data_IF_858065236182
#
_entry.id   IF_858065236182
#
_cell.length_a   1.000
_cell.length_b   1.000
_cell.length_c   1.000
_cell.angle_alpha   90.00
_cell.angle_beta   90.00
_cell.angle_gamma   90.00
#
_symmetry.space_group_name_H-M   'P 1'
#
loop_
_entity.id
_entity.type
_entity.pdbx_description
1 polymer ?
#
# COMPACT_ATOMS: atom_id res chain seq x y z
N UNK A 1 21.50 2.03 14.64
CA UNK A 1 21.54 1.55 13.25
C UNK A 1 20.10 0.35 13.68
N UNK A 2 18.78 0.85 13.03
CA UNK A 2 17.56 -0.58 13.25
C UNK A 2 17.88 -1.68 12.35
N UNK A 3 17.79 -2.94 12.98
CA UNK A 3 18.09 -4.18 12.13
C UNK A 3 16.88 -4.32 11.40
N UNK A 4 16.66 -3.65 10.02
CA UNK A 4 15.77 -3.71 9.14
C UNK A 4 15.90 -3.67 7.54
N UNK A 5 15.69 -5.27 7.49
CA UNK A 5 15.82 -5.49 6.06
C UNK A 5 15.31 -4.18 4.94
N UNK A 6 14.01 -3.41 5.32
CA UNK A 6 13.43 -2.49 4.18
C UNK A 6 14.36 -1.58 4.49
N UNK A 7 14.74 -0.89 5.63
CA UNK A 7 15.75 0.10 5.64
C UNK A 7 17.48 -0.39 4.81
N UNK A 8 17.42 -1.41 4.62
CA UNK A 8 18.53 -1.78 3.50
C UNK A 8 18.31 -1.64 2.39
N UNK A 9 16.98 -2.37 2.18
CA UNK A 9 16.37 -2.05 0.43
C UNK A 9 16.12 -0.85 0.55
N UNK A 10 15.88 0.55 1.13
CA UNK A 10 15.61 1.66 0.44
C UNK A 10 16.92 2.19 0.46
N UNK A 11 17.86 1.75 1.04
CA UNK A 11 19.75 2.12 0.64
C UNK A 11 19.90 1.46 -0.58
N UNK A 12 19.22 0.66 -1.00
CA UNK A 12 20.16 0.02 -1.78
C UNK A 12 18.92 0.51 -3.73
N UNK A 13 20.07 0.06 -4.34
CA UNK A 13 19.63 0.87 -5.66
C UNK A 13 18.79 -0.25 -6.44
N UNK A 14 18.96 -1.65 -6.15
CA UNK A 14 18.53 -2.86 -6.44
C UNK A 14 17.19 -2.95 -5.95
N UNK A 15 16.35 -3.07 -7.33
CA UNK A 15 14.98 -3.88 -7.52
C UNK A 15 14.06 -3.11 -6.87
N UNK A 16 14.32 -1.79 -7.38
CA UNK A 16 13.60 -0.47 -7.14
C UNK A 16 13.06 -0.03 -8.46
N UNK A 17 11.48 0.30 -8.35
CA UNK A 17 10.57 0.50 -9.65
C UNK A 17 10.63 1.91 -9.75
N UNK A 18 10.18 2.68 -8.90
CA UNK A 18 9.91 4.40 -8.34
C UNK A 18 10.67 4.28 -6.72
N UNK A 19 10.99 5.43 -6.56
CA UNK A 19 11.66 6.40 -5.72
C UNK A 19 11.28 7.66 -5.67
N UNK A 20 10.62 8.44 -4.88
CA UNK A 20 10.42 9.93 -4.60
C UNK A 20 11.11 10.20 -3.40
N UNK A 21 10.64 11.47 -2.66
CA UNK A 21 11.31 12.16 -1.34
C UNK A 21 10.70 11.16 -0.18
N UNK A 22 9.67 10.94 -0.07
CA UNK A 22 9.23 10.01 0.94
C UNK A 22 8.73 8.58 0.51
N UNK A 23 8.69 8.08 -0.18
CA UNK A 23 8.24 6.29 -0.74
C UNK A 23 9.00 6.13 -1.80
N UNK A 24 9.14 4.76 -1.72
CA UNK A 24 9.73 3.71 -2.42
C UNK A 24 8.75 2.76 -2.81
N UNK A 25 8.75 1.96 -4.07
CA UNK A 25 8.30 1.12 -4.88
C UNK A 25 9.18 -0.50 -4.87
N UNK A 26 9.49 -1.17 -5.11
CA UNK A 26 10.42 -2.50 -4.60
C UNK A 26 9.69 -3.64 -5.08
N UNK A 27 10.56 -4.62 -5.65
CA UNK A 27 10.05 -6.07 -5.57
C UNK A 27 10.39 -6.54 -4.35
N UNK A 28 9.59 -8.08 -3.67
CA UNK A 28 9.72 -7.92 -2.21
C UNK A 28 10.70 -8.96 -2.80
N UNK A 29 11.74 -9.23 -1.58
CA UNK A 29 13.21 -10.23 -1.65
C UNK A 29 12.86 -11.59 -1.82
N UNK A 30 11.40 -11.71 -0.84
CA UNK A 30 11.24 -12.92 -0.49
C UNK A 30 9.74 -12.96 -1.08
N UNK A 31 9.31 -13.04 -2.62
CA UNK A 31 7.83 -12.75 -3.14
C UNK A 31 7.23 -14.19 -2.70
N UNK A 32 5.73 -13.55 -2.28
CA UNK A 32 4.77 -14.71 -2.22
C UNK A 32 4.16 -15.36 -3.61
N UNK A 33 4.13 -14.15 -5.08
CA UNK A 33 3.98 -14.75 -6.42
C UNK A 33 5.11 -14.00 -6.86
N UNK A 34 5.66 -14.07 -8.17
CA UNK A 34 6.44 -13.47 -8.72
C UNK A 34 5.56 -12.37 -9.63
N UNK A 35 6.46 -11.11 -9.31
CA UNK A 35 5.52 -9.35 -9.01
C UNK A 35 5.30 -9.55 -8.21
N UNK A 36 5.46 -9.46 -6.83
CA UNK A 36 4.88 -9.05 -5.68
C UNK A 36 5.93 -8.09 -5.23
N UNK A 37 5.29 -6.79 -5.13
CA UNK A 37 5.48 -5.40 -5.32
C UNK A 37 5.52 -5.11 -3.34
N UNK A 38 6.39 -4.00 -2.45
CA UNK A 38 6.08 -3.43 -1.51
C UNK A 38 6.34 -1.76 -2.00
N UNK A 39 5.24 -1.39 -1.35
CA UNK A 39 5.25 0.10 -1.01
C UNK A 39 5.52 0.48 0.70
N UNK A 40 6.73 1.58 0.69
CA UNK A 40 7.07 2.01 1.74
C UNK A 40 7.52 3.09 1.91
N UNK A 41 7.45 3.49 3.57
CA UNK A 41 8.07 4.77 3.29
C UNK A 41 9.65 5.08 3.65
N UNK A 42 10.57 5.47 2.88
CA UNK A 42 11.76 5.87 3.14
C UNK A 42 12.33 6.13 4.69
N UNK A 43 11.14 7.10 5.59
CA UNK A 43 11.79 7.22 6.94
C UNK A 43 10.84 5.67 7.55
N UNK A 44 11.80 5.31 8.48
CA UNK A 44 11.71 3.96 9.14
C UNK A 44 10.41 4.50 10.15
N UNK A 45 9.48 3.38 10.30
CA UNK A 45 8.05 3.35 11.14
C UNK A 45 7.43 2.37 10.92
N UNK A 46 7.48 1.74 12.02
CA UNK A 46 6.88 0.26 12.36
C UNK A 46 5.87 -0.18 11.40
N UNK A 47 4.96 0.70 12.12
CA UNK A 47 3.27 0.75 11.62
C UNK A 47 2.51 2.00 10.82
N UNK A 48 1.26 1.63 10.45
CA UNK A 48 0.76 2.46 9.35
C UNK A 48 0.51 3.60 10.44
N UNK A 49 -0.23 3.78 11.96
CA UNK A 49 -0.49 4.78 12.83
C UNK A 49 0.74 5.76 12.72
N UNK A 50 2.38 5.59 12.42
CA UNK A 50 2.86 5.93 12.87
C UNK A 50 3.24 7.11 11.35
N UNK A 51 2.67 6.86 10.14
CA UNK A 51 2.74 7.26 8.76
C UNK A 51 1.96 8.72 9.10
N UNK A 52 2.32 9.82 8.52
CA UNK A 52 1.55 11.00 8.33
C UNK A 52 0.43 10.61 7.22
N UNK A 53 -0.88 10.90 7.61
CA UNK A 53 -2.11 10.49 6.89
C UNK A 53 -2.23 11.24 5.70
N UNK A 54 -1.57 12.16 4.51
CA UNK A 54 -1.09 12.37 3.68
C UNK A 54 -0.18 11.05 3.10
N UNK A 55 0.91 11.04 3.39
CA UNK A 55 2.10 10.01 2.95
C UNK A 55 1.34 8.34 3.09
N UNK A 56 0.34 8.03 4.00
CA UNK A 56 -0.37 6.97 4.13
C UNK A 56 -1.67 6.90 2.57
N UNK A 57 -2.07 8.12 2.33
CA UNK A 57 -2.92 8.39 1.20
C UNK A 57 -2.07 8.27 -0.07
N UNK A 58 -1.10 8.67 -0.13
CA UNK A 58 0.15 8.64 -0.83
C UNK A 58 0.19 7.31 -1.46
N UNK A 59 0.67 6.26 -0.42
CA UNK A 59 0.85 4.72 -0.10
C UNK A 59 -0.20 4.05 -1.29
N UNK A 60 -1.61 4.60 -0.96
CA UNK A 60 -2.69 3.61 -0.89
C UNK A 60 -2.68 4.09 -3.02
N UNK A 61 -2.12 5.31 -3.53
CA UNK A 61 -2.50 5.57 -4.54
C UNK A 61 -1.35 4.69 -5.55
N UNK A 62 0.12 4.50 -5.05
CA UNK A 62 1.15 3.75 -5.75
C UNK A 62 1.03 3.15 -5.51
N UNK A 63 0.32 1.96 -4.36
CA UNK A 63 -0.38 0.78 -4.64
C UNK A 63 -1.17 0.32 -5.45
N UNK A 64 -2.44 1.46 -6.00
CA UNK A 64 -3.14 1.33 -7.10
C UNK A 64 -2.41 1.66 -8.70
N UNK A 65 -1.76 1.96 -8.63
CA UNK A 65 -0.73 2.36 -9.60
C UNK A 65 0.20 1.17 -10.05
N UNK A 66 0.79 0.49 -9.10
CA UNK A 66 1.82 -0.59 -8.60
C UNK A 66 0.65 -1.88 -9.30
N UNK A 67 -0.51 -1.64 -8.96
CA UNK A 67 -1.55 -3.08 -9.43
C UNK A 67 -1.96 -3.26 -10.70
N UNK A 68 -1.70 -1.92 -11.85
CA UNK A 68 -1.91 -1.54 -12.72
C UNK A 68 -0.54 -2.25 -13.85
N UNK A 69 0.26 -1.88 -12.99
CA UNK A 69 1.77 -2.55 -13.92
C UNK A 69 1.83 -3.86 -13.69
N UNK A 70 1.08 -4.40 -13.22
CA UNK A 70 1.07 -5.83 -12.79
C UNK A 70 0.07 -6.55 -13.25
N UNK A 71 -0.97 -6.04 -13.88
CA UNK A 71 -2.00 -6.39 -14.56
C UNK A 71 -1.57 -6.33 -16.52
N UNK A 72 -0.48 -4.94 -16.64
CA UNK A 72 -0.06 -5.38 -17.66
C UNK A 72 1.46 -6.11 -17.94
N UNK A 73 2.23 -5.61 -17.19
CA UNK A 73 3.51 -6.30 -16.92
C UNK A 73 3.57 -7.98 -16.77
N UNK A 74 2.55 -8.05 -15.93
CA UNK A 74 2.77 -10.00 -14.98
C UNK A 74 1.61 -10.63 -15.34
N UNK A 75 0.47 -10.17 -16.06
CA UNK A 75 -0.54 -10.80 -16.64
C UNK A 75 -1.17 -11.50 -15.18
N UNK A 76 -1.82 -10.28 -14.22
CA UNK A 76 -2.01 -10.97 -13.34
C UNK A 76 -3.55 -10.64 -13.73
N UNK A 77 -4.40 -11.43 -12.61
CA UNK A 77 -5.84 -11.65 -12.88
C UNK A 77 -6.79 -11.02 -11.68
N UNK A 78 -5.72 -10.54 -10.87
CA UNK A 78 -6.38 -9.87 -9.81
C UNK A 78 -4.77 -9.60 -9.01
N UNK A 79 -4.94 -8.33 -7.99
CA UNK A 79 -3.81 -8.00 -6.66
C UNK A 79 -4.86 -8.04 -5.44
N UNK A 80 -3.87 -8.84 -4.18
CA UNK A 80 -3.92 -8.43 -3.01
C UNK A 80 -3.58 -7.40 -2.38
N UNK A 81 -4.11 -6.16 -1.63
CA UNK A 81 -3.35 -5.06 -1.56
C UNK A 81 -3.51 -5.65 0.26
N UNK A 82 -2.16 -5.77 0.84
CA UNK A 82 -1.73 -6.41 2.43
C UNK A 82 -0.77 -5.04 3.01
N UNK A 83 -1.31 -4.96 3.89
CA UNK A 83 -0.79 -4.23 5.11
C UNK A 83 -1.14 -4.96 6.33
N UNK A 84 0.08 -4.94 7.04
CA UNK A 84 -0.13 -6.05 8.63
C UNK A 84 0.26 -5.00 9.49
N UNK A 85 -0.20 -4.36 10.72
CA UNK A 85 0.12 -3.56 11.51
C UNK A 85 0.18 -4.75 13.06
N UNK A 86 1.12 -5.09 12.99
CA UNK A 86 1.94 -5.74 14.60
C UNK A 86 2.16 -7.36 14.05
N UNK A 87 2.66 -7.47 15.17
CA UNK A 87 3.29 -9.47 14.84
C UNK A 87 2.01 -10.36 14.43
N UNK A 88 0.91 -10.18 15.32
CA UNK A 88 -0.07 -10.75 15.54
C UNK A 88 -1.00 -10.80 14.20
N UNK A 89 -0.77 -9.75 13.60
CA UNK A 89 -1.89 -9.55 12.10
C UNK A 89 -0.44 -9.73 11.23
N UNK A 90 0.63 -11.03 11.21
CA UNK A 90 1.56 -11.53 10.38
C UNK A 90 2.67 -10.44 9.57
N UNK A 91 3.13 -9.43 10.70
CA UNK A 91 4.02 -8.61 10.09
C UNK A 91 5.34 -9.23 10.53
N UNK A 92 6.24 -9.32 9.78
CA UNK A 92 7.71 -10.09 9.75
C UNK A 92 8.84 -9.21 9.75
N UNK A 93 8.92 -8.10 9.31
CA UNK A 93 9.68 -6.95 9.44
C UNK A 93 9.09 -5.34 10.18
N UNK A 94 9.84 -5.13 11.12
CA UNK A 94 9.68 -3.90 11.61
C UNK A 94 9.56 -2.21 10.47
N UNK A 95 8.93 -2.28 9.82
CA UNK A 95 8.97 -1.18 8.53
C UNK A 95 7.07 -1.43 8.44
N UNK A 96 6.45 -0.20 8.10
CA UNK A 96 5.24 -0.61 7.46
C UNK A 96 5.40 -0.47 6.13
N UNK A 97 5.01 -1.45 5.72
CA UNK A 97 5.17 -1.83 4.30
C UNK A 97 3.73 -2.40 3.64
N UNK A 98 3.33 -1.80 2.90
CA UNK A 98 1.70 -2.40 1.58
C UNK A 98 2.72 -2.89 0.81
N UNK A 99 2.31 -4.63 0.89
CA UNK A 99 2.41 -5.29 0.08
C UNK A 99 1.31 -5.48 -1.23
N UNK A 100 1.82 -5.61 -2.56
CA UNK A 100 0.85 -5.42 -3.77
C UNK A 100 1.31 -7.27 -4.15
N UNK A 101 0.42 -7.76 -4.22
CA UNK A 101 1.02 -9.48 -4.22
C UNK A 101 -0.39 -9.96 -5.45
N UNK A 102 0.58 -10.00 -7.22
CA UNK A 102 -0.37 -10.40 -8.13
C UNK A 102 -0.63 -11.29 -8.02
N UNK A 103 -2.22 -11.90 -8.41
CA UNK A 103 -3.30 -13.19 -8.19
C UNK A 103 -3.40 -13.98 -9.81
N UNK A 104 -3.65 -15.11 -9.70
CA UNK A 104 -4.21 -15.68 -10.71
C UNK A 104 -5.13 -16.83 -10.42
N UNK A 105 -6.29 -17.12 -10.80
CA UNK A 105 -6.95 -18.01 -10.77
C UNK A 105 -6.20 -19.52 -10.28
N UNK A 106 -6.22 -20.19 -9.12
CA UNK A 106 -5.65 -21.41 -8.91
C UNK A 106 -4.30 -21.25 -8.28
N UNK A 107 -3.82 -20.19 -8.24
CA UNK A 107 -2.76 -19.65 -7.51
C UNK A 107 -2.86 -20.57 -6.35
N UNK A 108 -1.31 -20.89 -5.26
CA UNK A 108 -1.20 -21.23 -4.06
C UNK A 108 -1.64 -20.58 -2.70
N UNK A 109 -1.86 -19.47 -3.16
CA UNK A 109 -1.82 -18.09 -1.89
C UNK A 109 -3.21 -18.52 -1.28
N UNK A 110 -3.22 -18.30 -0.31
CA UNK A 110 -4.13 -18.87 0.96
C UNK A 110 -4.38 -17.46 1.59
N UNK A 111 -5.80 -16.88 1.38
CA UNK A 111 -6.54 -15.34 2.05
C UNK A 111 -7.71 -16.01 2.63
N UNK A 112 -7.64 -16.94 3.01
CA UNK A 112 -9.36 -17.31 3.73
C UNK A 112 -9.23 -17.20 5.06
N UNK A 113 -10.01 -16.27 5.55
CA UNK A 113 -10.73 -16.26 6.83
C UNK A 113 -11.91 -16.66 6.96
N UNK A 114 -12.00 -17.38 8.44
CA UNK A 114 -13.06 -18.07 8.67
C UNK A 114 -14.17 -16.90 9.07
N UNK A 115 -15.56 -16.23 8.82
CA UNK A 115 -16.28 -15.69 9.65
C UNK A 115 -16.68 -16.48 10.99
N UNK A 116 -16.70 -15.32 11.41
CA UNK A 116 -17.56 -15.75 13.22
C UNK A 116 -18.94 -15.06 13.08
N UNK A 117 -19.58 -15.40 13.44
CA UNK A 117 -21.02 -14.89 13.86
C UNK A 117 -20.98 -14.37 15.08
N UNK A 118 -21.36 -13.50 15.48
CA UNK A 118 -21.36 -12.85 16.75
C UNK A 118 -22.79 -12.62 17.13
N UNK A 119 -23.41 -12.93 18.52
CA UNK A 119 -24.76 -12.60 18.90
C UNK A 119 -24.79 -11.03 18.91
N UNK A 120 -26.23 -10.85 18.85
CA UNK A 120 -26.92 -9.22 19.52
C UNK A 120 -26.04 -8.99 20.58
N UNK A 121 -26.12 -9.13 21.94
CA UNK A 121 -25.91 -9.31 22.97
C UNK A 121 -23.89 -8.50 22.43
N UNK A 122 -23.21 -9.45 22.10
CA UNK A 122 -21.71 -9.36 21.56
C UNK A 122 -21.39 -7.76 20.90
N UNK A 123 -22.22 -8.06 19.49
CA UNK A 123 -22.17 -7.12 18.86
C UNK A 123 -22.01 -5.32 19.43
N UNK A 124 -23.16 -5.82 20.40
CA UNK A 124 -23.59 -4.10 20.57
C UNK A 124 -22.62 -3.41 21.41
N UNK A 125 -22.37 -4.93 22.40
CA UNK A 125 -21.09 -5.02 23.17
C UNK A 125 -19.77 -4.30 22.41
N UNK A 126 -19.01 -4.72 21.36
CA UNK A 126 -18.61 -4.01 20.42
C UNK A 126 -18.23 -2.80 20.10
N UNK A 127 -19.76 -2.37 19.58
CA UNK A 127 -20.14 -0.75 18.79
C UNK A 127 -19.65 -0.17 20.23
N UNK A 128 -20.30 -0.22 21.29
CA UNK A 128 -20.01 0.72 22.28
C UNK A 128 -18.74 1.03 22.61
N UNK A 129 -17.82 0.10 22.86
CA UNK A 129 -16.49 0.27 23.16
C UNK A 129 -15.73 0.93 21.88
N UNK A 130 -16.16 0.33 20.72
CA UNK A 130 -15.54 1.25 19.53
C UNK A 130 -15.83 2.42 19.56
N UNK A 131 -16.96 3.42 19.81
CA UNK A 131 -17.27 4.62 19.65
C UNK A 131 -16.52 5.21 20.64
N UNK A 132 -16.23 4.79 22.03
CA UNK A 132 -15.72 5.52 22.88
C UNK A 132 -14.13 5.92 22.33
N UNK A 133 -13.73 5.16 21.79
CA UNK A 133 -12.65 4.84 21.00
C UNK A 133 -12.23 5.78 19.78
N UNK A 134 -13.26 5.64 19.33
CA UNK A 134 -13.44 6.18 17.59
C UNK A 134 -12.96 7.87 17.15
N UNK A 135 -12.84 8.80 18.50
CA UNK A 135 -13.44 9.93 18.89
C UNK A 135 -12.19 10.74 17.38
N UNK A 136 -11.15 9.62 17.18
CA UNK A 136 -9.89 10.54 16.17
C UNK A 136 -10.20 10.17 14.97
N UNK A 137 -11.57 9.09 14.39
CA UNK A 137 -11.28 8.48 12.97
C UNK A 137 -11.45 9.67 11.81
N UNK A 138 -11.96 11.02 12.17
CA UNK A 138 -11.81 12.14 11.45
C UNK A 138 -11.15 12.76 11.88
N UNK A 139 -9.96 12.94 12.44
CA UNK A 139 -9.44 14.01 11.97
C UNK A 139 -7.60 13.53 11.34
N UNK A 140 -7.75 14.57 10.46
CA UNK A 140 -6.30 14.25 9.71
C UNK A 140 -5.39 15.30 9.62
N UNK A 141 -4.04 14.95 9.33
CA UNK A 141 -2.61 15.57 9.22
C UNK A 141 -2.97 16.28 7.67
N UNK A 142 -2.92 17.64 7.61
CA UNK A 142 -2.04 18.16 6.23
C UNK A 142 -0.71 17.92 5.77
N UNK A 143 -0.38 17.89 4.64
CA UNK A 143 0.65 18.34 4.11
C UNK A 143 1.55 19.93 4.25
N UNK A 144 2.50 19.63 4.99
CA UNK A 144 3.08 20.89 4.93
C UNK A 144 3.06 21.39 3.85
N UNK A 145 2.78 22.67 3.43
CA UNK A 145 2.75 23.63 2.22
C UNK A 145 4.52 23.77 2.09
N UNK A 146 4.99 23.49 1.14
CA UNK A 146 6.52 23.19 0.17
C UNK A 146 6.69 24.63 0.06
N UNK A 147 7.53 25.38 -0.10
CA UNK A 147 7.86 26.50 -0.77
C UNK A 147 7.72 26.57 -1.88
N UNK A 148 7.21 27.38 -2.89
CA UNK A 148 6.72 27.56 -4.17
C UNK A 148 8.55 27.52 -4.83
N UNK A 149 9.32 26.66 -5.13
CA UNK A 149 10.11 27.10 -6.50
C UNK A 149 9.31 26.90 -7.79
N UNK A 150 9.45 28.19 -8.32
CA UNK A 150 8.77 28.76 -9.53
C UNK A 150 10.11 27.50 -10.59
N UNK A 151 9.90 26.61 -11.02
CA UNK A 151 10.94 26.02 -11.53
C UNK A 151 9.74 26.68 -13.42
N UNK A 152 10.45 27.51 -14.25
CA UNK A 152 9.78 27.42 -15.77
C UNK A 152 10.41 25.85 -16.56
N UNK A 153 8.78 24.95 -16.07
CA UNK A 153 9.08 23.77 -16.99
C UNK A 153 7.49 23.77 -18.18
N UNK A 154 7.65 24.26 -18.64
CA UNK A 154 6.80 23.86 -20.27
C UNK A 154 6.52 22.56 -20.28
N UNK A 155 6.04 22.12 -20.01
CA UNK A 155 5.77 20.49 -20.07
C UNK A 155 4.85 20.45 -21.23
N UNK A 156 5.77 19.44 -22.43
CA UNK A 156 4.94 18.62 -23.85
C UNK A 156 3.94 17.68 -22.56
N UNK A 157 2.79 18.01 -22.88
CA UNK A 157 1.73 16.93 -23.18
C UNK A 157 2.05 15.64 -24.46
N UNK A 158 2.34 14.27 -23.51
CA UNK A 158 2.64 13.55 -24.31
C UNK A 158 1.27 12.85 -24.93
N UNK A 159 0.54 12.97 -26.17
CA UNK A 159 -0.23 12.18 -26.20
C UNK A 159 -0.23 11.15 -26.43
N UNK A 160 -1.12 9.93 -25.70
CA UNK A 160 -2.00 8.47 -25.77
C UNK A 160 -2.31 8.63 -24.73
N UNK A 161 -3.64 9.63 -24.36
CA UNK A 161 -4.66 9.13 -23.49
C UNK A 161 -5.75 8.44 -23.91
N UNK A 162 -5.35 7.52 -24.67
CA UNK A 162 -6.59 6.32 -24.77
C UNK A 162 -6.94 5.67 -23.26
N UNK A 163 -8.00 6.30 -22.57
CA UNK A 163 -8.76 6.72 -21.68
C UNK A 163 -8.95 5.70 -20.53
N UNK A 164 -7.16 6.34 -19.58
CA UNK A 164 -6.79 5.43 -18.60
C UNK A 164 -8.28 4.94 -17.28
N UNK A 165 -9.34 5.69 -17.31
CA UNK A 165 -10.81 5.08 -16.23
C UNK A 165 -11.17 3.75 -17.20
N UNK A 166 -11.19 4.02 -18.60
CA UNK A 166 -11.98 2.64 -19.38
C UNK A 166 -11.67 1.55 -19.10
N UNK A 167 -10.09 1.58 -19.12
CA UNK A 167 -9.40 0.19 -19.41
C UNK A 167 -9.79 -0.74 -17.61
N UNK A 168 -9.85 0.55 -16.61
CA UNK A 168 -10.21 0.25 -14.95
C UNK A 168 -11.83 -0.55 -14.62
N UNK A 169 -12.32 0.11 -15.66
CA UNK A 169 -14.17 -0.49 -15.89
C UNK A 169 -14.13 -1.88 -16.23
N UNK A 170 -13.25 -2.10 -17.17
CA UNK A 170 -13.73 -3.23 -17.92
C UNK A 170 -12.81 -4.56 -17.43
N UNK A 171 -12.02 -4.38 -16.29
CA UNK A 171 -10.92 -5.17 -15.58
C UNK A 171 -11.73 -6.03 -14.58
N UNK A 172 -13.02 -6.23 -13.85
CA UNK A 172 -14.17 -6.77 -13.27
C UNK A 172 -14.50 -7.51 -13.46
N UNK A 173 -14.87 -8.87 -13.70
CA UNK A 173 -15.61 -9.62 -14.07
C UNK A 173 -17.37 -9.56 -13.58
#
# INVERSE_FOLDING_TARGET
MSDCGICDIAESDKLKLFEDENLIIALAPRPAAPGHLMVFPKKHVTILEQVPDYIASWMLQLANKASMALFEGMNAEGTNILLQNGTAAGQSKPHCTLHIIPRRQGDAINTNWQPKQLDEEEMSTVELKLKEEAKNIGAFEEEPQKPIELEDKAAKIRGDEENYLIKQIERIP
#
